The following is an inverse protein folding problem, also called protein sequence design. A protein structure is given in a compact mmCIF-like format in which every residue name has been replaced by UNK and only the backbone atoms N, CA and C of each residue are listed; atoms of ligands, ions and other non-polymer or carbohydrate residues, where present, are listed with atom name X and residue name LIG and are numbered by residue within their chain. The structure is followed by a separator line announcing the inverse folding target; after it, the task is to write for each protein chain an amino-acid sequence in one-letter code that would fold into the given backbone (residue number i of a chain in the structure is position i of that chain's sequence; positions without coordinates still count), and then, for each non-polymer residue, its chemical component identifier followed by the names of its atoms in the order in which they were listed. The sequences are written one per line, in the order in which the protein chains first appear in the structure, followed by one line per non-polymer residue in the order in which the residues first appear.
data_IF_383120090993
#
_entry.id   IF_383120090993
#
_cell.length_a   1.000
_cell.length_b   1.000
_cell.length_c   1.000
_cell.angle_alpha   90.00
_cell.angle_beta   90.00
_cell.angle_gamma   90.00
#
_symmetry.space_group_name_H-M   'P 1'
#
loop_
_entity.id
_entity.type
_entity.pdbx_description
1 polymer ?
#
# COMPACT_ATOMS: atom_id res chain seq x y z
N UNK A 1 -40.08 -27.71 -38.26
CA UNK A 1 -38.65 -27.49 -38.95
C UNK A 1 -38.22 -29.36 -38.46
N UNK A 2 -37.89 -29.91 -39.78
CA UNK A 2 -37.48 -31.23 -39.72
C UNK A 2 -36.38 -31.76 -38.65
N UNK A 3 -36.46 -33.15 -38.04
CA UNK A 3 -34.95 -33.36 -37.12
C UNK A 3 -33.92 -33.50 -37.51
N UNK A 4 -33.84 -33.11 -38.63
CA UNK A 4 -32.31 -33.73 -38.75
C UNK A 4 -31.90 -31.98 -38.84
N UNK A 5 -32.25 -30.88 -39.07
CA UNK A 5 -32.01 -28.99 -38.58
C UNK A 5 -31.93 -29.33 -37.18
N UNK A 6 -32.43 -29.28 -36.26
CA UNK A 6 -32.57 -29.81 -35.13
C UNK A 6 -31.12 -30.28 -34.65
N UNK A 7 -30.77 -31.83 -34.55
CA UNK A 7 -29.44 -32.09 -34.42
C UNK A 7 -28.47 -31.50 -34.79
N UNK A 8 -28.40 -30.99 -36.34
CA UNK A 8 -27.14 -29.74 -36.81
C UNK A 8 -27.46 -28.51 -36.05
N UNK A 9 -28.30 -27.81 -35.46
CA UNK A 9 -28.41 -26.59 -34.44
C UNK A 9 -27.94 -26.80 -33.29
N UNK A 10 -28.15 -27.77 -32.56
CA UNK A 10 -27.25 -28.41 -31.22
C UNK A 10 -25.75 -28.90 -31.29
N UNK A 11 -25.80 -29.59 -31.99
CA UNK A 11 -24.42 -29.70 -32.43
C UNK A 11 -22.88 -28.38 -32.83
N UNK A 12 -23.59 -27.32 -33.30
CA UNK A 12 -23.27 -26.16 -33.56
C UNK A 12 -23.02 -25.14 -32.10
N UNK A 13 -23.92 -25.33 -31.39
CA UNK A 13 -23.60 -24.86 -30.10
C UNK A 13 -23.17 -25.72 -29.22
N UNK A 14 -22.98 -26.61 -28.94
CA UNK A 14 -21.69 -27.46 -28.50
C UNK A 14 -20.76 -27.47 -28.86
N UNK A 15 -20.43 -26.91 -30.29
CA UNK A 15 -19.20 -27.08 -31.10
C UNK A 15 -18.32 -25.42 -31.09
N UNK A 16 -19.37 -24.41 -30.24
CA UNK A 16 -19.81 -23.07 -30.32
C UNK A 16 -19.21 -22.90 -28.90
N UNK A 17 -19.49 -23.76 -27.79
CA UNK A 17 -19.42 -24.04 -26.13
C UNK A 17 -17.90 -24.18 -25.80
N UNK A 18 -17.64 -25.14 -26.74
CA UNK A 18 -16.56 -25.88 -26.07
C UNK A 18 -14.93 -24.90 -26.61
N UNK A 19 -15.28 -23.72 -27.78
CA UNK A 19 -14.29 -23.04 -28.05
C UNK A 19 -13.59 -21.98 -27.04
N UNK A 20 -15.09 -21.47 -26.04
CA UNK A 20 -14.70 -20.39 -25.05
C UNK A 20 -14.08 -21.01 -23.79
N UNK A 21 -13.97 -22.39 -23.80
CA UNK A 21 -12.95 -23.04 -22.60
C UNK A 21 -11.79 -22.24 -23.06
N UNK A 22 -12.34 -21.08 -22.67
CA UNK A 22 -10.33 -20.46 -22.16
C UNK A 22 -9.75 -21.18 -20.94
N UNK A 23 -9.13 -22.00 -20.85
CA UNK A 23 -7.78 -22.32 -19.89
C UNK A 23 -8.06 -21.31 -19.12
N UNK A 24 -8.55 -21.24 -18.28
CA UNK A 24 -7.81 -20.42 -16.75
C UNK A 24 -6.63 -20.66 -16.09
N UNK A 25 -5.31 -20.40 -17.01
CA UNK A 25 -4.23 -20.37 -16.22
C UNK A 25 -4.21 -20.30 -14.91
N UNK A 26 -3.55 -21.60 -14.11
CA UNK A 26 -3.74 -21.85 -12.80
C UNK A 26 -2.97 -20.53 -12.07
N UNK A 27 -3.66 -19.89 -11.09
CA UNK A 27 -3.03 -18.37 -10.66
C UNK A 27 -1.82 -18.82 -10.37
N UNK A 28 -0.48 -18.55 -11.21
CA UNK A 28 0.79 -18.34 -10.69
C UNK A 28 0.59 -17.68 -9.27
N UNK A 29 1.52 -18.68 -8.42
CA UNK A 29 1.90 -17.80 -7.20
C UNK A 29 3.52 -17.35 -7.05
N UNK A 30 3.91 -15.87 -7.02
CA UNK A 30 4.67 -15.25 -6.95
C UNK A 30 5.30 -14.95 -5.33
N UNK A 31 6.69 -15.41 -5.06
CA UNK A 31 7.19 -14.68 -3.54
C UNK A 31 8.06 -14.39 -4.11
N UNK A 32 8.48 -13.13 -3.50
CA UNK A 32 9.41 -11.81 -3.94
C UNK A 32 9.62 -11.14 -2.39
N UNK A 33 11.00 -10.79 -2.07
CA UNK A 33 11.72 -10.07 -0.91
C UNK A 33 11.83 -8.56 -1.49
N UNK A 34 10.90 -7.95 -1.57
CA UNK A 34 10.67 -6.55 -2.06
C UNK A 34 11.93 -5.43 -1.58
N UNK A 35 12.10 -5.59 0.17
CA UNK A 35 13.00 -4.56 0.79
C UNK A 35 13.68 -5.37 1.16
N UNK A 36 15.33 -5.85 1.81
CA UNK A 36 16.08 -6.54 2.33
C UNK A 36 16.52 -5.34 3.50
N UNK A 37 15.84 -5.95 5.13
CA UNK A 37 16.91 -5.14 6.03
C UNK A 37 18.57 -4.89 5.64
N UNK A 38 19.03 -3.91 5.99
CA UNK A 38 20.67 -3.93 5.52
C UNK A 38 21.08 -2.65 7.41
N UNK A 39 21.95 -2.63 7.58
CA UNK A 39 22.83 -2.27 9.04
C UNK A 39 21.89 -0.48 9.00
N UNK A 40 21.59 0.16 8.41
CA UNK A 40 21.60 1.50 8.01
C UNK A 40 19.76 1.55 8.16
N UNK A 41 18.70 0.55 7.43
CA UNK A 41 17.56 0.24 7.20
C UNK A 41 17.10 -0.78 8.13
N UNK A 42 17.65 -1.11 9.09
CA UNK A 42 17.23 -2.37 9.93
C UNK A 42 16.07 -3.28 10.29
N UNK A 43 15.04 -2.01 9.56
CA UNK A 43 13.60 -2.81 9.67
C UNK A 43 12.66 -2.02 9.18
N UNK A 44 11.98 -2.55 8.51
CA UNK A 44 10.52 -2.59 7.24
C UNK A 44 8.95 -3.36 8.18
N UNK A 45 8.08 -2.33 7.92
CA UNK A 45 6.79 -3.00 8.85
C UNK A 45 5.83 -2.03 8.68
N UNK A 46 4.57 -2.67 9.06
CA UNK A 46 3.13 -2.17 8.34
C UNK A 46 3.10 -1.89 7.21
N UNK A 47 3.47 -2.42 5.83
CA UNK A 47 3.02 -2.22 5.07
C UNK A 47 1.70 -2.45 4.33
N UNK A 48 1.01 -1.59 3.32
CA UNK A 48 0.19 -1.89 2.69
C UNK A 48 0.33 -1.96 0.61
N UNK A 49 -0.83 -2.46 0.19
CA UNK A 49 -0.33 -2.42 -1.50
C UNK A 49 -1.76 -1.68 -1.59
N UNK A 50 -2.06 -0.30 -2.33
CA UNK A 50 -2.72 0.47 -3.11
C UNK A 50 -2.78 0.15 -4.37
N UNK A 51 -4.38 0.32 -4.88
CA UNK A 51 -3.73 -0.16 -6.63
C UNK A 51 -4.36 1.44 -6.87
N UNK A 52 -3.66 1.77 -8.20
CA UNK A 52 -3.44 3.32 -8.47
C UNK A 52 -4.58 2.88 -9.77
N UNK A 53 -4.95 4.43 -10.31
CA UNK A 53 -5.76 4.02 -11.42
C UNK A 53 -5.79 3.62 -13.22
N UNK A 54 -4.14 3.64 -13.10
CA UNK A 54 -3.95 2.70 -14.31
C UNK A 54 -3.31 1.43 -14.17
N UNK A 55 -3.91 0.38 -12.82
CA UNK A 55 -3.60 -0.51 -12.56
C UNK A 55 -1.94 -1.08 -12.48
N UNK A 56 -1.48 0.06 -12.00
CA UNK A 56 -0.19 -0.05 -11.13
C UNK A 56 -0.43 -0.10 -9.35
N UNK A 57 0.23 -0.69 -8.83
CA UNK A 57 0.56 -0.92 -7.30
C UNK A 57 1.27 0.29 -6.57
N UNK A 58 0.70 0.74 -5.75
CA UNK A 58 2.09 1.24 -4.91
C UNK A 58 1.90 0.68 -3.52
N UNK A 59 3.41 0.21 -3.22
CA UNK A 59 3.69 -0.57 -1.78
C UNK A 59 3.99 0.89 -1.21
N UNK A 60 3.42 0.93 0.09
CA UNK A 60 3.62 1.70 0.93
C UNK A 60 4.26 1.28 2.65
N UNK A 61 5.21 1.67 2.58
CA UNK A 61 5.63 1.30 4.36
C UNK A 61 6.44 2.04 5.46
N UNK A 62 6.47 1.54 6.64
CA UNK A 62 7.07 2.23 7.41
C UNK A 62 8.33 2.08 7.58
N UNK A 63 9.60 2.97 7.09
CA UNK A 63 10.93 2.64 7.08
C UNK A 63 12.25 2.99 8.33
N UNK A 64 12.00 1.94 8.91
CA UNK A 64 13.30 2.67 10.08
C UNK A 64 14.61 2.88 9.56
N UNK A 65 15.32 3.55 10.24
CA UNK A 65 16.63 4.06 9.12
C UNK A 65 17.19 4.43 10.87
N UNK A 66 18.61 4.24 10.52
CA UNK A 66 19.70 4.77 11.74
C UNK A 66 20.29 5.87 11.70
N UNK A 67 20.22 6.61 12.23
CA UNK A 67 21.05 7.98 13.17
C UNK A 67 22.58 7.82 13.57
N UNK A 68 23.36 8.61 13.49
CA UNK A 68 24.80 8.54 14.18
C UNK A 68 23.72 8.68 15.92
N UNK A 69 22.93 9.49 15.83
CA UNK A 69 22.50 8.95 17.61
C UNK A 69 21.60 7.74 18.29
N UNK A 70 21.28 6.77 16.75
CA UNK A 70 20.82 5.26 16.85
C UNK A 70 21.77 4.58 16.28
N UNK A 71 23.05 4.56 16.30
CA UNK A 71 24.30 3.91 15.62
C UNK A 71 25.57 3.76 16.69
N UNK A 72 25.90 2.52 17.13
CA UNK A 72 24.76 1.13 17.13
C UNK A 72 24.00 1.11 18.26
N UNK A 73 23.08 1.09 18.20
CA UNK A 73 21.61 0.85 18.98
C UNK A 73 20.99 -0.50 19.27
N UNK A 74 19.94 -0.72 20.12
CA UNK A 74 19.31 -2.03 19.96
C UNK A 74 17.91 -1.15 18.89
N UNK A 75 17.31 -2.32 18.52
CA UNK A 75 16.75 -2.08 17.74
C UNK A 75 14.81 -1.44 18.29
N UNK A 76 14.70 -0.61 18.62
CA UNK A 76 13.37 0.22 19.31
C UNK A 76 12.31 0.70 18.11
N UNK A 77 11.03 1.16 19.17
CA UNK A 77 9.60 1.19 18.33
C UNK A 77 9.64 3.05 18.18
N UNK A 78 10.90 3.92 18.54
CA UNK A 78 10.68 5.24 19.03
C UNK A 78 12.12 5.43 18.11
N UNK A 79 12.57 4.44 17.17
CA UNK A 79 13.78 4.43 16.45
C UNK A 79 13.16 5.47 15.49
N UNK A 80 14.13 6.38 14.32
CA UNK A 80 13.63 7.33 13.55
C UNK A 80 12.81 6.48 12.23
N UNK A 81 11.93 6.64 11.86
CA UNK A 81 11.30 6.34 10.96
C UNK A 81 10.34 7.08 9.74
N UNK A 82 10.50 6.90 9.10
CA UNK A 82 9.42 7.59 7.50
C UNK A 82 8.81 6.70 6.75
N UNK A 83 7.84 7.20 6.66
CA UNK A 83 7.41 6.32 5.09
C UNK A 83 7.14 6.46 3.75
N UNK A 84 7.78 5.09 3.28
CA UNK A 84 8.61 5.07 1.91
C UNK A 84 7.33 4.43 0.81
N UNK A 85 7.83 4.23 -0.15
CA UNK A 85 6.85 3.81 -1.09
C UNK A 85 7.85 3.26 -2.51
N UNK A 86 7.68 2.40 -3.30
CA UNK A 86 7.74 1.51 -4.50
C UNK A 86 6.52 1.31 -4.99
N UNK A 87 6.90 1.55 -6.42
CA UNK A 87 5.51 0.88 -7.84
C UNK A 87 5.62 0.23 -8.42
N UNK A 88 4.65 -0.35 -8.89
CA UNK A 88 5.05 -1.87 -10.13
C UNK A 88 4.11 -1.11 -10.93
N UNK A 89 4.24 -2.13 -12.19
CA UNK A 89 3.57 -2.22 -13.27
C UNK A 89 3.50 -3.47 -14.00
N UNK A 90 3.57 -4.31 -13.43
CA UNK A 90 3.51 -5.94 -13.55
C UNK A 90 3.38 -6.86 -12.50
N UNK A 91 2.65 -6.22 -11.97
CA UNK A 91 1.25 -6.78 -10.68
C UNK A 91 2.20 -7.28 -9.56
N UNK A 92 3.19 -6.46 -9.34
CA UNK A 92 4.57 -6.61 -8.00
C UNK A 92 5.32 -7.58 -7.91
N UNK A 93 5.69 -7.77 -9.77
CA UNK A 93 6.78 -8.76 -9.85
C UNK A 93 8.23 -7.95 -9.88
N UNK A 94 8.30 -6.60 -10.36
CA UNK A 94 8.81 -5.88 -10.15
C UNK A 94 8.57 -4.65 -9.75
N UNK A 95 9.35 -4.17 -9.00
CA UNK A 95 9.25 -2.41 -8.17
C UNK A 95 10.54 -1.52 -9.00
N UNK A 96 9.80 -0.54 -8.90
CA UNK A 96 10.85 0.94 -8.96
C UNK A 96 11.71 0.94 -7.83
N UNK A 97 12.39 2.15 -8.25
CA UNK A 97 13.21 3.12 -7.04
C UNK A 97 12.60 2.91 -5.93
N UNK A 98 13.32 3.04 -4.78
CA UNK A 98 12.62 3.68 -3.60
C UNK A 98 12.76 5.07 -3.56
N UNK A 99 11.16 5.44 -2.58
CA UNK A 99 10.75 6.74 -2.50
C UNK A 99 10.55 7.30 -1.37
N UNK A 100 10.84 8.49 -0.95
CA UNK A 100 9.96 8.75 0.46
C UNK A 100 8.47 9.51 -0.10
N UNK A 101 7.45 8.88 0.78
CA UNK A 101 5.89 9.27 0.80
C UNK A 101 5.70 10.81 1.99
N UNK A 102 6.52 10.22 2.78
CA UNK A 102 6.23 11.23 4.03
C UNK A 102 7.71 10.90 5.31
N UNK A 103 8.19 11.66 4.66
CA UNK A 103 9.47 12.20 5.81
C UNK A 103 9.39 11.84 7.18
N UNK A 104 10.09 12.23 8.39
CA UNK A 104 9.58 11.92 9.61
C UNK A 104 9.31 13.34 10.02
N UNK A 105 8.55 13.95 10.74
CA UNK A 105 7.91 15.41 11.04
C UNK A 105 8.00 14.74 12.72
N UNK A 106 7.70 13.71 12.97
CA UNK A 106 7.86 13.71 14.39
C UNK A 106 9.02 13.72 15.25
N UNK A 107 9.26 13.71 16.88
CA UNK A 107 10.64 14.43 17.26
C UNK A 107 10.94 12.24 17.44
N UNK A 108 10.34 11.42 17.50
CA UNK A 108 10.88 10.37 17.51
C UNK A 108 10.95 9.93 15.78
N UNK A 109 9.36 9.64 15.63
CA UNK A 109 9.14 9.11 14.25
C UNK A 109 7.77 9.45 13.27
N UNK A 110 7.47 9.14 12.31
CA UNK A 110 6.34 8.95 11.43
C UNK A 110 6.24 7.73 11.15
N UNK A 111 5.01 6.66 11.21
CA UNK A 111 4.47 5.75 10.73
C UNK A 111 3.06 5.03 10.34
N UNK A 112 2.84 3.54 10.55
CA UNK A 112 1.31 3.14 10.24
C UNK A 112 0.91 3.71 9.21
N UNK A 113 1.39 3.95 7.64
CA UNK A 113 0.92 4.47 6.93
C UNK A 113 -0.52 4.04 6.75
N UNK A 114 -1.55 4.67 6.24
CA UNK A 114 -3.24 4.38 5.89
C UNK A 114 -3.36 4.85 4.58
N UNK A 115 -3.86 4.10 3.55
CA UNK A 115 -4.34 5.12 2.17
C UNK A 115 -5.84 4.22 2.17
N UNK A 116 -6.58 5.57 1.48
CA UNK A 116 -8.02 5.46 1.14
C UNK A 116 -8.35 6.10 -0.06
N UNK A 117 -9.49 5.74 -0.88
CA UNK A 117 -9.36 6.31 -1.93
C UNK A 117 -10.84 7.02 -1.66
N UNK A 118 -10.98 8.24 -2.08
CA UNK A 118 -12.74 9.03 -2.05
C UNK A 118 -13.19 8.60 -3.21
N UNK A 119 -14.63 9.05 -2.98
CA UNK A 119 -15.43 8.45 -4.66
C UNK A 119 -15.31 9.31 -5.36
N UNK A 120 -14.52 10.31 -5.44
CA UNK A 120 -14.32 11.74 -6.10
C UNK A 120 -12.85 11.16 -7.21
N UNK A 121 -12.22 10.41 -6.05
CA UNK A 121 -10.85 9.70 -6.88
C UNK A 121 -9.74 10.27 -6.00
N UNK A 122 -9.64 11.32 -5.38
CA UNK A 122 -9.11 11.64 -4.36
C UNK A 122 -8.31 10.48 -3.39
N UNK A 123 -7.06 10.75 -3.11
CA UNK A 123 -6.27 9.69 -2.35
C UNK A 123 -6.07 10.43 -0.77
N UNK A 124 -6.50 9.49 0.20
CA UNK A 124 -6.06 10.49 1.75
C UNK A 124 -4.97 9.49 2.35
N UNK A 125 -3.78 9.77 2.67
CA UNK A 125 -2.84 9.53 3.93
C UNK A 125 -3.06 9.58 4.83
N UNK A 126 -3.46 8.95 6.04
CA UNK A 126 -3.28 9.16 7.29
C UNK A 126 -1.79 8.42 7.75
N UNK A 127 -1.46 8.85 8.36
CA UNK A 127 0.11 8.46 9.45
C UNK A 127 -0.17 9.15 11.18
N UNK A 128 0.42 8.42 11.38
CA UNK A 128 0.84 8.45 13.22
C UNK A 128 2.72 9.14 13.37
N UNK A 129 2.64 10.41 14.00
CA UNK A 129 3.57 11.14 14.47
C UNK A 129 3.94 10.96 15.56
N UNK A 130 4.70 10.33 16.03
CA UNK A 130 5.38 10.22 17.39
C UNK A 130 5.99 11.21 18.47
N UNK A 131 5.63 12.37 18.99
CA UNK A 131 6.71 12.85 19.57
C UNK A 131 6.86 13.00 20.89
N UNK A 132 6.59 11.98 21.76
CA UNK A 132 7.44 11.55 23.13
C UNK A 132 6.34 10.06 23.62
N UNK A 133 6.82 9.79 24.54
CA UNK A 133 5.70 8.74 25.04
C UNK A 133 4.47 8.79 25.77
N UNK A 134 4.22 10.06 25.79
CA UNK A 134 2.67 10.39 26.36
C UNK A 134 2.70 11.53 24.54
N UNK A 135 2.63 11.54 23.96
CA UNK A 135 2.27 11.89 22.48
C UNK A 135 2.19 11.45 21.21
N UNK A 136 1.59 10.69 20.40
CA UNK A 136 0.85 10.74 19.09
C UNK A 136 0.17 11.24 18.59
N UNK A 137 0.53 11.63 17.23
CA UNK A 137 -0.29 12.27 17.18
C UNK A 137 -0.87 12.32 15.40
N UNK A 138 -2.42 11.83 15.23
CA UNK A 138 -2.70 11.04 13.77
C UNK A 138 -2.83 12.71 12.93
N UNK A 139 -1.60 12.47 11.60
CA UNK A 139 -2.59 13.68 10.33
C UNK A 139 -2.88 12.40 9.57
N UNK A 140 -2.99 13.27 8.33
CA UNK A 140 -3.74 13.04 7.01
C UNK A 140 -3.18 14.32 5.89
N UNK A 141 -2.68 12.91 4.68
CA UNK A 141 -2.38 14.31 3.42
C UNK A 141 -2.98 13.58 2.40
N UNK A 142 -3.75 14.50 1.06
CA UNK A 142 -4.73 14.32 -0.01
C UNK A 142 -3.52 14.79 -0.88
N UNK A 143 -4.08 13.57 -1.83
CA UNK A 143 -3.70 13.67 -3.22
C UNK A 143 -4.37 13.67 -4.09
N UNK A 144 -4.49 14.93 -4.99
CA UNK A 144 -5.51 15.06 -6.51
C UNK A 144 -5.45 14.19 -7.46
N UNK A 145 -3.97 13.34 -7.25
CA UNK A 145 -3.07 13.05 -8.59
C UNK A 145 -2.57 11.71 -8.80
N UNK A 146 -3.33 11.13 -7.99
CA UNK A 146 -3.08 9.33 -7.48
C UNK A 146 -2.21 8.99 -6.54
N UNK A 147 -1.71 9.69 -5.77
CA UNK A 147 -0.34 9.67 -5.13
C UNK A 147 1.12 9.98 -5.66
N UNK A 148 0.81 10.99 -6.45
CA UNK A 148 1.97 11.24 -7.14
C UNK A 148 2.39 12.49 -6.15
N UNK A 149 1.38 13.64 -6.11
CA UNK A 149 2.09 14.79 -4.86
C UNK A 149 0.74 14.81 -3.64
N UNK A 150 1.24 15.05 -2.89
CA UNK A 150 0.46 15.64 -1.48
C UNK A 150 0.53 16.81 -0.97
N UNK A 151 -0.86 17.18 -0.03
CA UNK A 151 -0.45 18.35 0.39
C UNK A 151 0.10 18.07 1.94
N UNK A 152 -0.34 19.46 2.39
CA UNK A 152 0.45 19.87 3.25
C UNK A 152 -0.29 18.81 4.92
N UNK A 153 0.67 18.59 5.65
CA UNK A 153 0.07 17.12 6.43
C UNK A 153 -0.89 18.29 7.71
N UNK A 154 -2.12 17.73 7.86
CA UNK A 154 -3.06 17.94 8.74
C UNK A 154 -3.17 17.06 9.83
N UNK A 155 -3.52 17.65 11.23
CA UNK A 155 -3.69 17.23 12.32
C UNK A 155 -5.18 16.75 12.72
N UNK A 156 -4.98 15.75 12.30
CA UNK A 156 -6.80 14.90 12.89
C UNK A 156 -7.21 14.27 14.23
N UNK A 157 -6.39 14.11 14.66
CA UNK A 157 -6.37 13.28 16.22
C UNK A 157 -7.06 14.94 16.93
N UNK A 158 -7.85 14.75 17.52
CA UNK A 158 -8.86 15.56 18.62
C UNK A 158 -8.42 16.04 20.12
N UNK A 159 -8.08 14.88 20.43
CA UNK A 159 -7.44 14.81 21.98
C UNK A 159 -5.91 14.78 22.13
N UNK A 160 -5.84 15.15 23.06
CA UNK A 160 -4.27 14.98 23.73
C UNK A 160 -4.05 13.19 23.82
N UNK A 161 -2.80 13.04 23.93
CA UNK A 161 -2.14 12.00 24.31
C UNK A 161 -1.98 11.10 23.27
N UNK A 162 -2.23 9.55 23.22
CA UNK A 162 -1.49 9.02 22.58
C UNK A 162 -2.66 8.24 21.50
N UNK A 163 -2.50 8.94 20.35
CA UNK A 163 -3.47 8.23 19.18
C UNK A 163 -2.31 7.72 18.08
N UNK A 164 -3.17 6.75 17.88
CA UNK A 164 -2.43 5.70 16.84
C UNK A 164 -3.28 5.53 15.71
N UNK A 165 -3.06 5.07 14.61
CA UNK A 165 -3.46 3.88 13.58
C UNK A 165 -2.93 2.85 13.68
N UNK A 166 -2.79 2.11 14.03
CA UNK A 166 -1.94 0.48 13.83
C UNK A 166 -2.76 -0.37 12.83
N UNK A 167 -3.57 -0.10 12.57
CA UNK A 167 -4.12 -0.83 11.63
C UNK A 167 -4.23 -0.45 10.14
N UNK A 168 -4.45 -1.41 9.24
CA UNK A 168 -3.52 -1.43 8.04
C UNK A 168 -5.09 -0.79 6.76
N UNK A 169 -6.21 -0.32 7.27
CA UNK A 169 -7.31 -0.36 6.60
C UNK A 169 -7.99 1.65 7.41
N UNK A 170 -8.46 1.85 6.68
CA UNK A 170 -9.56 3.49 6.66
C UNK A 170 -10.86 2.82 5.90
N UNK A 171 -11.66 2.82 6.31
CA UNK A 171 -13.14 2.78 5.68
C UNK A 171 -13.78 3.95 5.61
N UNK A 172 -14.33 4.34 4.69
CA UNK A 172 -15.67 5.34 4.23
C UNK A 172 -16.84 4.48 4.74
N UNK A 173 -18.04 4.87 5.61
CA UNK A 173 -19.03 4.52 5.58
C UNK A 173 -20.12 5.62 5.16
#
# INVERSE_FOLDING_TARGET
MPPQQIRQLLLSILLLSTLLSGTISAAEIVTLDVVDSTPDLPRHDHQLIFPLKDGKLLLVWSEYYRTPETSPGPQRDNMPCRIAAMESSDQGRTWTERRVLQPNIGKYNVKHPNLTRLPDGEVLLFFTAWNSMQDRTVYMRRSSDDCQTWSEPIKVSTLPGINNINNDHVSIL
#
